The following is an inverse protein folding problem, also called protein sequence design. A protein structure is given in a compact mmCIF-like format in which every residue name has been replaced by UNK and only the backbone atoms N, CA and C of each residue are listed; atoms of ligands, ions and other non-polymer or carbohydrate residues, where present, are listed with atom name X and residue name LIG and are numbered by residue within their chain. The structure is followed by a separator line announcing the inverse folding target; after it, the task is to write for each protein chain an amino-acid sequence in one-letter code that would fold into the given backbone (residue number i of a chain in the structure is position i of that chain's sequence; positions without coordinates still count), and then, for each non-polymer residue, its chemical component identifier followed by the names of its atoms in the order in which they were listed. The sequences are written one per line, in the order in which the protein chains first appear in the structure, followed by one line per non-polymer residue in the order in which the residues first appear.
data_IF_454348757539
#
_entry.id   IF_454348757539
#
_cell.length_a   1.000
_cell.length_b   1.000
_cell.length_c   1.000
_cell.angle_alpha   90.00
_cell.angle_beta   90.00
_cell.angle_gamma   90.00
#
_symmetry.space_group_name_H-M   'P 1'
#
loop_
_entity.id
_entity.type
_entity.pdbx_description
1 polymer ?
#
# COMPACT_ATOMS: atom_id res chain seq x y z
N UNK A 1 44.80 8.56 18.91
CA UNK A 1 43.73 8.11 18.93
C UNK A 1 42.28 8.92 19.01
N UNK A 2 42.18 9.23 18.22
CA UNK A 2 40.65 9.66 18.06
C UNK A 2 39.92 10.18 16.83
N UNK A 3 40.32 9.43 15.53
CA UNK A 3 39.88 9.38 14.52
C UNK A 3 39.05 7.71 13.95
N UNK A 4 39.30 6.81 15.35
CA UNK A 4 38.39 5.63 15.00
C UNK A 4 37.10 5.63 15.64
N UNK A 5 36.53 6.04 16.54
CA UNK A 5 34.97 6.38 16.59
C UNK A 5 34.40 6.75 15.27
N UNK A 6 34.25 7.96 14.46
CA UNK A 6 33.60 8.53 13.59
C UNK A 6 33.26 7.65 12.56
N UNK A 7 34.34 6.64 12.48
CA UNK A 7 33.94 5.37 10.91
C UNK A 7 32.82 4.37 11.72
N UNK A 8 32.82 3.96 12.68
CA UNK A 8 32.01 2.97 13.46
C UNK A 8 30.15 3.55 13.22
N UNK A 9 30.44 5.00 13.10
CA UNK A 9 28.67 5.30 13.62
C UNK A 9 27.97 5.70 12.16
N UNK A 10 28.80 6.23 11.15
CA UNK A 10 28.08 6.17 10.29
C UNK A 10 27.98 4.52 9.00
N UNK A 11 28.48 3.64 9.48
CA UNK A 11 28.37 2.52 9.06
C UNK A 11 27.00 2.09 9.98
N UNK A 12 26.82 2.00 10.79
CA UNK A 12 26.08 1.69 11.93
C UNK A 12 24.42 2.49 11.30
N UNK A 13 24.92 3.46 10.69
CA UNK A 13 23.55 4.34 10.29
C UNK A 13 22.82 4.08 8.30
N UNK A 14 24.20 3.42 8.30
CA UNK A 14 23.85 2.69 7.07
C UNK A 14 22.96 1.40 7.13
N UNK A 15 22.97 0.69 7.81
CA UNK A 15 22.83 -0.69 8.45
C UNK A 15 21.36 -0.49 8.41
N UNK A 16 20.99 0.70 9.81
CA UNK A 16 19.94 0.85 10.05
C UNK A 16 18.52 0.88 8.89
N UNK A 17 19.01 2.09 7.84
CA UNK A 17 18.43 2.33 7.12
C UNK A 17 18.18 1.50 5.87
N UNK A 18 18.74 0.27 5.76
CA UNK A 18 18.80 -1.11 4.18
C UNK A 18 17.65 -1.72 5.12
N UNK A 19 17.72 -1.91 6.31
CA UNK A 19 17.09 -3.11 7.38
C UNK A 19 15.99 -2.32 7.58
N UNK A 20 15.46 -0.87 7.85
CA UNK A 20 13.94 -0.41 7.61
C UNK A 20 13.29 -0.28 6.53
N UNK A 21 14.47 -0.08 5.36
CA UNK A 21 13.15 -0.21 4.16
C UNK A 21 13.44 -1.98 3.74
N UNK A 22 13.82 -2.89 3.87
CA UNK A 22 13.45 -3.86 4.00
C UNK A 22 12.41 -4.12 5.14
N UNK A 23 12.29 -4.27 6.11
CA UNK A 23 11.14 -4.05 6.55
C UNK A 23 9.84 -3.89 6.21
N UNK A 24 10.29 -2.50 5.78
CA UNK A 24 9.12 -1.78 5.31
C UNK A 24 8.22 -2.44 3.85
N UNK A 25 9.32 -3.23 2.80
CA UNK A 25 9.09 -4.17 1.56
C UNK A 25 8.39 -5.26 2.19
N UNK A 26 8.66 -6.28 2.53
CA UNK A 26 8.24 -6.95 3.50
C UNK A 26 6.59 -7.05 4.23
N UNK A 27 6.42 -5.72 4.58
CA UNK A 27 5.11 -5.36 5.38
C UNK A 27 4.14 -5.02 4.07
N UNK A 28 4.45 -4.93 2.78
CA UNK A 28 3.18 -4.38 1.49
C UNK A 28 3.43 -5.89 0.83
N UNK A 29 4.20 -6.55 0.29
CA UNK A 29 4.86 -8.05 0.10
C UNK A 29 3.58 -8.47 0.68
N UNK A 30 3.75 -8.73 2.02
CA UNK A 30 3.05 -9.70 3.17
C UNK A 30 1.01 -9.29 2.92
N UNK A 31 1.03 -7.81 2.63
CA UNK A 31 -0.25 -7.13 1.83
C UNK A 31 -0.67 -7.91 1.18
N UNK A 32 -0.29 -8.05 0.13
CA UNK A 32 -0.45 -8.00 -1.00
C UNK A 32 -0.63 -10.03 -1.40
N UNK A 33 0.20 -10.70 -0.75
CA UNK A 33 0.16 -12.34 -0.09
C UNK A 33 -1.45 -12.53 0.96
N UNK A 34 -1.48 -11.77 1.44
CA UNK A 34 -2.48 -12.38 2.17
C UNK A 34 -3.76 -12.05 2.04
N UNK A 35 -3.67 -10.75 1.24
CA UNK A 35 -5.35 -10.28 0.09
C UNK A 35 -5.33 -11.80 -0.98
N UNK A 36 -4.23 -11.92 -1.80
CA UNK A 36 -4.30 -13.33 -2.41
C UNK A 36 -4.68 -14.20 -2.16
N UNK A 37 -4.54 -14.96 -0.76
CA UNK A 37 -4.73 -16.13 0.30
C UNK A 37 -5.76 -16.27 0.93
N UNK A 38 -6.43 -14.72 0.81
CA UNK A 38 -7.42 -14.41 1.67
C UNK A 38 -7.69 -14.80 3.64
N UNK A 39 -6.40 -14.45 3.76
CA UNK A 39 -5.77 -14.27 5.11
C UNK A 39 -6.55 -12.79 5.84
N UNK A 40 -7.62 -12.86 6.19
CA UNK A 40 -8.42 -11.60 6.20
C UNK A 40 -7.24 -10.90 7.93
N UNK A 41 -7.13 -11.73 8.51
CA UNK A 41 -6.92 -11.37 10.15
C UNK A 41 -5.96 -10.96 10.09
N UNK A 42 -4.44 -11.39 9.45
CA UNK A 42 -2.88 -11.14 9.51
C UNK A 42 -3.10 -9.61 8.27
N UNK A 43 -4.27 -9.77 7.05
CA UNK A 43 -3.98 -8.68 6.00
C UNK A 43 -4.39 -7.30 6.83
N UNK A 44 -5.30 -7.43 7.55
CA UNK A 44 -6.21 -5.93 8.35
C UNK A 44 -4.77 -5.59 9.91
N UNK A 45 -4.00 -7.04 10.08
CA UNK A 45 -2.97 -6.76 11.29
C UNK A 45 -1.70 -5.33 11.06
N UNK A 46 -1.90 -5.30 9.14
CA UNK A 46 -0.58 -4.31 9.02
C UNK A 46 -0.66 -3.49 8.83
N UNK A 47 -2.21 -2.52 9.11
CA UNK A 47 -3.39 -1.42 9.42
C UNK A 47 -3.30 -0.60 10.61
N UNK A 48 -2.66 0.28 10.74
CA UNK A 48 -3.30 1.35 11.89
C UNK A 48 -4.22 1.10 12.33
N UNK A 49 -4.71 1.43 13.40
CA UNK A 49 -6.16 1.47 13.70
C UNK A 49 -6.92 2.44 13.44
N UNK A 50 -6.43 3.60 12.42
CA UNK A 50 -6.84 5.13 12.33
C UNK A 50 -7.08 5.01 10.79
N UNK A 51 -6.37 3.38 10.61
CA UNK A 51 -5.95 3.67 9.19
C UNK A 51 -7.43 4.25 8.17
N UNK A 52 -6.72 4.89 6.87
CA UNK A 52 -7.60 5.09 5.89
C UNK A 52 -7.55 4.48 4.50
N UNK A 53 -8.56 3.62 4.18
CA UNK A 53 -8.27 3.02 2.63
C UNK A 53 -9.22 3.80 1.72
N UNK A 54 -8.24 4.36 0.70
CA UNK A 54 -8.99 4.70 -0.84
C UNK A 54 -9.06 3.98 -1.92
N UNK A 55 -10.31 2.85 -2.24
CA UNK A 55 -11.01 1.86 -2.92
C UNK A 55 -10.34 2.90 -4.67
N UNK A 56 -11.22 2.15 -5.23
CA UNK A 56 -11.17 2.65 -7.11
C UNK A 56 -13.00 3.58 -7.41
N UNK A 57 -13.26 3.68 -6.63
CA UNK A 57 -14.51 4.56 -6.99
C UNK A 57 -14.34 5.27 -5.97
N UNK A 58 -15.28 6.71 -6.44
CA UNK A 58 -14.99 8.16 -5.77
C UNK A 58 -15.54 8.13 -4.36
N UNK A 59 -16.64 7.14 -4.01
CA UNK A 59 -17.42 6.71 -2.73
C UNK A 59 -16.91 5.92 -1.93
N UNK A 60 -15.49 5.29 -2.29
CA UNK A 60 -14.46 4.43 -1.53
C UNK A 60 -13.40 5.17 -0.67
N UNK A 61 -14.22 5.91 0.33
CA UNK A 61 -13.23 6.22 1.14
C UNK A 61 -13.96 5.73 2.80
N UNK A 62 -13.06 4.61 3.55
CA UNK A 62 -13.06 4.03 4.41
C UNK A 62 -12.35 4.11 5.61
N UNK A 63 -13.33 4.17 6.26
CA UNK A 63 -12.19 3.88 7.89
C UNK A 63 -11.94 2.33 7.85
N UNK A 64 -11.08 1.87 9.09
CA UNK A 64 -10.28 0.70 8.64
C UNK A 64 -11.59 -0.44 8.95
N UNK A 65 -12.38 0.16 10.13
CA UNK A 65 -13.38 -0.78 10.10
C UNK A 65 -14.63 -0.78 9.13
N UNK A 66 -14.98 0.19 8.23
CA UNK A 66 -15.41 -0.26 7.36
C UNK A 66 -14.79 -1.06 6.04
N UNK A 67 -13.46 -0.72 5.82
CA UNK A 67 -12.73 -1.62 4.47
C UNK A 67 -13.17 -2.95 4.85
N UNK A 68 -12.85 -3.10 6.49
CA UNK A 68 -13.22 -4.56 6.87
C UNK A 68 -14.16 -5.08 7.13
N UNK A 69 -15.44 -4.57 6.86
CA UNK A 69 -16.72 -4.89 6.79
C UNK A 69 -17.46 -5.17 5.04
N UNK A 70 -16.51 -3.96 4.27
CA UNK A 70 -16.01 -4.30 2.66
C UNK A 70 -15.54 -5.71 2.44
N UNK A 71 -14.37 -5.89 2.79
CA UNK A 71 -13.43 -6.88 2.55
C UNK A 71 -13.89 -8.09 2.51
N UNK A 72 -15.37 -7.98 4.30
CA UNK A 72 -14.94 -9.58 4.59
C UNK A 72 -15.70 -10.78 3.54
N UNK A 73 -16.55 -10.45 2.91
CA UNK A 73 -17.07 -11.57 2.33
C UNK A 73 -16.14 -11.54 0.63
N UNK A 74 -15.27 -11.09 0.11
CA UNK A 74 -14.39 -11.59 -0.59
C UNK A 74 -13.25 -12.44 0.01
N UNK A 75 -12.98 -12.48 1.07
CA UNK A 75 -12.01 -12.74 2.17
C UNK A 75 -12.83 -14.28 2.43
N UNK A 76 -13.56 -14.28 2.78
CA UNK A 76 -14.46 -15.31 2.78
C UNK A 76 -14.97 -16.78 2.23
N UNK A 77 -14.23 -16.47 0.81
CA UNK A 77 -13.79 -17.90 -0.09
C UNK A 77 -12.57 -17.94 0.07
N UNK A 78 -11.70 -17.98 0.78
CA UNK A 78 -10.40 -18.47 0.96
C UNK A 78 -9.40 -17.84 -0.10
N UNK A 79 -9.68 -16.59 -0.72
CA UNK A 79 -8.97 -15.27 -0.92
C UNK A 79 -9.78 -14.08 -1.59
N UNK A 80 -9.11 -13.24 -1.55
CA UNK A 80 -9.54 -11.65 -1.49
C UNK A 80 -9.03 -11.29 -3.58
N UNK A 81 -8.37 -10.06 -2.97
CA UNK A 81 -7.47 -9.55 -4.46
C UNK A 81 -6.54 -10.13 -4.29
N UNK A 82 -6.04 -10.23 -6.01
CA UNK A 82 -4.75 -10.18 -6.22
C UNK A 82 -3.81 -9.13 -7.01
N UNK A 83 -2.89 -8.69 -6.58
CA UNK A 83 -2.32 -7.63 -7.34
C UNK A 83 -1.31 -8.18 -7.61
N UNK A 84 0.01 -8.26 -8.63
CA UNK A 84 1.44 -8.34 -9.06
C UNK A 84 1.97 -7.39 -8.95
N UNK A 85 2.93 -7.20 -8.19
CA UNK A 85 3.72 -5.61 -8.22
C UNK A 85 4.61 -5.77 -9.19
N UNK A 86 5.07 -4.33 -10.08
CA UNK A 86 5.50 -4.49 -10.87
C UNK A 86 7.05 -3.47 -10.67
N UNK A 87 6.62 -3.13 -9.53
CA UNK A 87 7.71 -1.68 -9.48
C UNK A 87 7.22 -1.00 -7.77
N UNK A 88 8.17 -1.05 -7.27
CA UNK A 88 7.45 0.30 -5.75
C UNK A 88 8.60 1.19 -5.68
N UNK A 89 8.24 2.82 -4.97
CA UNK A 89 8.89 3.50 -4.88
C UNK A 89 8.86 4.09 -3.29
N UNK A 90 10.28 4.37 -2.45
CA UNK A 90 9.67 4.71 -1.48
C UNK A 90 10.57 6.43 -1.09
N UNK A 91 9.46 6.80 0.02
CA UNK A 91 10.30 8.34 -0.16
C UNK A 91 10.31 8.79 1.04
N UNK A 92 10.63 9.63 2.02
CA UNK A 92 10.34 10.33 3.37
C UNK A 92 11.56 9.78 4.20
N UNK A 93 11.46 10.17 5.50
CA UNK A 93 12.78 9.96 6.93
C UNK A 93 11.84 9.21 7.97
N UNK A 94 12.66 8.67 9.36
CA UNK A 94 12.21 8.79 10.24
C UNK A 94 11.10 7.65 10.41
N UNK A 95 10.24 7.69 11.36
CA UNK A 95 9.57 7.20 11.71
C UNK A 95 7.60 7.14 10.67
N UNK A 96 8.06 7.44 9.78
CA UNK A 96 6.94 7.86 8.33
C UNK A 96 7.73 8.24 6.98
N UNK A 97 6.80 6.77 6.22
CA UNK A 97 7.10 7.16 4.83
C UNK A 97 6.22 6.90 4.05
N UNK A 98 6.40 7.41 2.91
CA UNK A 98 5.05 6.97 1.56
C UNK A 98 5.86 6.26 0.34
N UNK A 99 4.78 5.59 0.01
CA UNK A 99 5.51 4.93 -1.44
C UNK A 99 4.35 4.77 -2.62
N UNK A 100 4.82 4.87 -3.29
CA UNK A 100 3.72 4.43 -4.56
C UNK A 100 4.39 3.45 -5.31
N UNK A 101 3.04 2.07 -5.94
CA UNK A 101 3.84 1.25 -6.42
C UNK A 101 2.72 0.93 -7.62
N UNK A 102 3.50 0.56 -8.85
CA UNK A 102 2.54 -0.06 -9.57
C UNK A 102 2.46 -1.41 -10.14
N UNK A 103 0.92 -1.84 -10.02
CA UNK A 103 0.37 -3.26 -9.98
C UNK A 103 -0.25 -3.50 -11.28
N UNK A 104 -0.26 -4.90 -11.46
CA UNK A 104 -1.29 -5.68 -12.03
C UNK A 104 -1.99 -6.79 -11.63
N UNK A 105 -3.54 -5.92 -12.03
CA UNK A 105 -4.32 -6.72 -11.79
C UNK A 105 -5.76 -7.55 -12.81
N UNK A 106 -5.52 -8.76 -13.03
CA UNK A 106 -6.44 -9.58 -14.07
C UNK A 106 -7.62 -8.84 -14.71
N UNK A 107 -8.34 -8.12 -13.84
CA UNK A 107 -9.73 -7.63 -14.31
C UNK A 107 -9.69 -5.91 -14.79
N UNK A 108 -8.73 -5.47 -13.54
CA UNK A 108 -8.49 -3.92 -13.64
C UNK A 108 -7.56 -3.29 -14.33
N UNK A 109 -6.35 -4.62 -15.14
CA UNK A 109 -5.38 -3.83 -15.26
C UNK A 109 -4.13 -3.23 -14.69
N UNK A 110 -3.61 -2.07 -15.25
CA UNK A 110 -2.17 -1.50 -14.88
C UNK A 110 -3.37 -0.34 -13.40
N UNK A 111 -2.63 -0.71 -12.09
CA UNK A 111 -3.23 0.28 -10.94
C UNK A 111 -2.47 1.02 -10.43
N UNK A 112 -2.37 1.43 -9.47
CA UNK A 112 -1.46 2.29 -8.83
C UNK A 112 -1.60 2.36 -6.99
N UNK A 113 -0.92 1.42 -6.25
CA UNK A 113 -1.10 1.84 -5.14
C UNK A 113 0.07 2.87 -4.41
N UNK A 114 -0.82 4.21 -3.94
CA UNK A 114 0.48 4.96 -2.85
C UNK A 114 -0.38 4.85 -1.46
N UNK A 115 0.43 4.86 -0.77
CA UNK A 115 0.55 4.93 0.48
C UNK A 115 1.43 5.90 1.63
N UNK A 116 0.99 5.31 2.97
CA UNK A 116 1.86 6.27 4.23
C UNK A 116 1.99 4.58 4.78
N UNK A 117 3.35 4.36 5.64
CA UNK A 117 3.51 4.03 6.80
C UNK A 117 3.76 4.31 7.84
N UNK A 118 3.82 4.05 8.97
CA UNK A 118 4.23 4.31 10.29
C UNK A 118 4.75 3.57 11.25
N UNK A 119 5.91 3.91 11.79
CA UNK A 119 6.71 3.15 12.45
C UNK A 119 5.52 3.27 13.95
N UNK A 120 5.34 2.03 14.63
CA UNK A 120 4.63 1.92 15.87
C UNK A 120 5.01 1.16 16.31
N UNK A 121 5.72 0.63 17.62
CA UNK A 121 6.21 0.01 18.30
C UNK A 121 7.32 -0.73 17.86
N UNK A 122 8.21 0.04 17.46
CA UNK A 122 9.26 -0.69 16.42
C UNK A 122 8.38 -2.18 15.27
N UNK A 123 7.84 -1.47 14.91
CA UNK A 123 6.61 -2.58 13.37
C UNK A 123 6.06 -1.33 12.97
N UNK A 124 6.19 -1.19 11.01
CA UNK A 124 5.58 -0.54 10.43
C UNK A 124 4.14 -0.98 10.08
N UNK A 125 3.07 -0.17 9.75
CA UNK A 125 2.49 -0.07 9.72
C UNK A 125 1.62 0.74 8.85
N UNK A 126 0.72 -0.09 7.90
CA UNK A 126 -0.31 1.12 7.03
C UNK A 126 -1.29 2.25 7.56
N UNK A 127 -0.61 3.21 7.85
CA UNK A 127 -1.63 4.42 8.17
C UNK A 127 -2.60 5.40 6.78
N UNK A 128 -2.51 4.81 5.91
CA UNK A 128 -3.09 5.42 4.53
C UNK A 128 -2.59 4.30 3.06
N UNK A 129 -3.51 3.95 2.33
CA UNK A 129 -3.46 3.29 1.20
C UNK A 129 -4.83 3.50 0.37
N UNK A 130 -4.10 4.22 -0.69
CA UNK A 130 -5.21 4.69 -2.11
C UNK A 130 -4.75 3.70 -3.36
N UNK A 131 -5.65 3.04 -4.28
CA UNK A 131 -5.87 2.17 -5.05
C UNK A 131 -6.88 2.88 -6.21
N UNK A 132 -5.37 3.71 -7.57
CA UNK A 132 -6.32 3.78 -8.62
C UNK A 132 -6.09 3.33 -9.79
N UNK A 133 -6.78 2.79 -10.40
CA UNK A 133 -6.86 2.93 -12.06
C UNK A 133 -5.66 3.62 -12.78
N UNK A 134 -4.74 3.17 -13.79
CA UNK A 134 -4.10 3.70 -14.52
C UNK A 134 -4.61 3.84 -16.05
N UNK A 135 -5.13 5.33 -16.57
CA UNK A 135 -5.82 5.20 -17.54
C UNK A 135 -4.69 5.79 -18.41
N UNK A 136 -4.04 5.12 -19.88
CA UNK A 136 -3.31 5.78 -20.78
C UNK A 136 -4.24 6.83 -21.29
N UNK A 137 -3.29 7.67 -21.60
CA UNK A 137 -3.38 9.24 -22.07
C UNK A 137 -4.33 9.19 -23.25
N UNK A 138 -3.88 8.57 -24.28
CA UNK A 138 -4.65 8.12 -25.32
C UNK A 138 -5.90 7.89 -25.21
N UNK A 139 -6.62 7.26 -24.17
CA UNK A 139 -7.70 6.94 -24.12
C UNK A 139 -8.83 7.76 -23.03
N UNK A 140 -7.85 8.60 -22.31
CA UNK A 140 -7.91 9.90 -21.11
C UNK A 140 -9.88 10.22 -21.27
N UNK A 141 -9.48 10.93 -22.29
CA UNK A 141 -10.92 11.71 -22.86
C UNK A 141 -12.26 10.73 -22.81
N UNK A 142 -11.96 9.53 -23.63
CA UNK A 142 -13.26 8.52 -23.55
C UNK A 142 -13.52 7.90 -22.18
N UNK A 143 -12.73 7.89 -21.74
CA UNK A 143 -13.11 7.12 -20.26
C UNK A 143 -13.57 8.10 -19.10
N UNK A 144 -12.98 9.41 -19.62
CA UNK A 144 -13.68 10.52 -18.46
C UNK A 144 -15.23 10.87 -19.02
N UNK A 145 -15.77 11.17 -20.17
CA UNK A 145 -16.67 11.19 -20.64
C UNK A 145 -18.06 10.12 -20.00
N UNK A 146 -16.82 8.47 -20.09
CA UNK A 146 -18.10 7.44 -19.70
C UNK A 146 -18.13 7.24 -18.16
N UNK A 147 -17.01 7.98 -17.58
CA UNK A 147 -17.29 8.27 -15.93
C UNK A 147 -18.45 9.66 -15.60
N UNK A 148 -18.22 10.72 -16.24
CA UNK A 148 -18.97 11.33 -15.88
C UNK A 148 -20.52 11.09 -16.04
N UNK A 149 -21.17 9.77 -17.88
CA UNK A 149 -22.17 9.44 -17.74
C UNK A 149 -22.57 8.81 -16.86
N UNK A 150 -21.68 7.57 -16.05
CA UNK A 150 -22.13 6.55 -15.09
C UNK A 150 -22.43 7.36 -14.11
N UNK A 151 -22.03 8.75 -13.76
CA UNK A 151 -22.51 9.55 -12.32
C UNK A 151 -23.42 10.55 -12.15
N UNK A 152 -24.48 10.22 -13.43
CA UNK A 152 -25.76 10.59 -13.97
C UNK A 152 -26.82 10.06 -13.76
N UNK A 153 -26.70 8.93 -13.86
CA UNK A 153 -27.68 7.78 -13.28
C UNK A 153 -28.00 7.02 -12.22
#
# INVERSE_FOLDING_TARGET
MKRLFLTSLVFIFSINAEEQLASIDELLDGLHQDAHQGNFQTYFARYTKNAVFLGTDKTERWTIEEFKAYARPAFADGHGWTYKVIERNWEGNGDTRWFDEILFNEKLGHCRGTGVVQLINDEWKIAHYALTMLVPNSIAADVGSQTQQADNE
#
